data_IF_686753774581
#
_entry.id   IF_686753774581
#
_cell.length_a   1.000
_cell.length_b   1.000
_cell.length_c   1.000
_cell.angle_alpha   90.00
_cell.angle_beta   90.00
_cell.angle_gamma   90.00
#
_symmetry.space_group_name_H-M   'P 1'
#
loop_
_entity.id
_entity.type
_entity.pdbx_description
1 polymer ?
#
# COMPACT_ATOMS: atom_id res chain seq x y z
N UNK A 1 16.16 -6.56 -20.80
CA UNK A 1 15.75 -6.58 -19.41
C UNK A 1 14.42 -5.93 -19.19
N UNK A 2 12.92 -6.65 -18.99
CA UNK A 2 11.74 -6.01 -18.42
C UNK A 2 11.99 -4.76 -17.92
N UNK A 3 11.34 -3.15 -18.15
CA UNK A 3 11.47 -2.58 -17.03
C UNK A 3 10.67 -2.43 -16.52
N UNK A 4 10.49 -2.43 -14.85
CA UNK A 4 9.71 -2.79 -13.58
C UNK A 4 8.24 -1.61 -13.72
N UNK A 5 7.80 -2.14 -13.14
CA UNK A 5 6.24 -1.00 -13.01
C UNK A 5 6.99 0.20 -12.11
N UNK A 6 7.91 -0.36 -11.13
CA UNK A 6 8.33 0.55 -10.40
C UNK A 6 9.43 0.48 -10.06
N UNK A 7 10.57 1.52 -10.17
CA UNK A 7 12.10 1.42 -9.92
C UNK A 7 12.61 2.29 -9.44
N UNK A 8 13.37 1.94 -7.97
CA UNK A 8 13.97 3.23 -7.29
C UNK A 8 15.26 2.75 -7.36
N UNK A 9 15.91 3.90 -8.00
CA UNK A 9 17.54 3.66 -8.33
C UNK A 9 18.40 4.86 -7.63
N UNK A 10 19.08 4.25 -6.17
CA UNK A 10 20.11 4.95 -6.06
C UNK A 10 19.41 6.15 -4.78
N UNK A 11 18.34 5.33 -4.12
CA UNK A 11 17.51 6.72 -4.04
C UNK A 11 18.13 7.13 -1.94
N UNK A 12 18.30 8.61 -2.09
CA UNK A 12 19.12 9.15 -0.23
C UNK A 12 17.94 10.07 0.10
N UNK A 13 18.00 10.22 0.95
CA UNK A 13 17.29 10.80 1.61
C UNK A 13 17.59 11.45 2.90
N UNK A 14 17.96 12.89 3.12
CA UNK A 14 18.28 13.33 4.08
C UNK A 14 17.51 14.43 5.00
N UNK A 15 17.36 13.99 6.12
CA UNK A 15 16.22 15.26 7.16
C UNK A 15 17.53 16.01 8.26
N UNK A 16 17.68 16.79 7.91
CA UNK A 16 18.50 17.80 8.78
C UNK A 16 20.08 17.12 9.35
N UNK A 17 20.79 16.03 8.28
CA UNK A 17 21.88 15.43 8.30
C UNK A 17 21.39 13.94 8.88
N UNK A 18 20.33 13.28 8.97
CA UNK A 18 20.11 12.28 9.14
C UNK A 18 19.50 12.02 8.02
N UNK A 19 20.16 10.52 7.58
CA UNK A 19 19.81 9.80 6.37
C UNK A 19 18.92 8.94 6.77
N UNK A 20 17.77 9.27 6.51
CA UNK A 20 16.35 8.57 6.59
C UNK A 20 16.28 7.28 5.28
N UNK A 21 17.16 7.52 4.00
CA UNK A 21 17.45 6.25 3.29
C UNK A 21 18.63 6.22 2.72
N UNK A 22 18.83 5.52 2.11
CA UNK A 22 20.20 5.57 1.81
C UNK A 22 21.12 4.36 0.52
N UNK A 23 20.82 4.86 -0.49
CA UNK A 23 21.60 4.08 -2.16
C UNK A 23 20.39 3.61 -1.79
N UNK A 24 18.99 3.49 -1.92
CA UNK A 24 17.86 2.51 -1.60
C UNK A 24 17.76 2.23 -3.11
N UNK A 25 17.47 0.83 -3.61
CA UNK A 25 17.13 0.16 -5.10
C UNK A 25 16.14 -0.95 -4.83
N UNK A 26 15.20 -0.97 -5.04
CA UNK A 26 13.79 -1.93 -5.92
C UNK A 26 13.54 -1.77 -6.74
N UNK A 27 12.85 -2.83 -7.52
CA UNK A 27 12.27 -3.04 -8.50
C UNK A 27 11.24 -3.66 -8.26
N UNK A 28 9.75 -3.47 -8.87
CA UNK A 28 8.63 -4.05 -8.88
C UNK A 28 8.06 -4.46 -10.23
N UNK A 29 7.80 -5.30 -10.44
CA UNK A 29 7.23 -5.88 -11.74
C UNK A 29 5.64 -5.61 -12.06
N UNK A 30 5.13 -5.60 -13.06
CA UNK A 30 3.43 -4.87 -12.88
C UNK A 30 2.99 -6.72 -13.07
N UNK A 31 1.99 -6.71 -12.04
CA UNK A 31 1.35 -7.34 -10.92
C UNK A 31 1.57 -7.95 -9.78
N UNK A 32 2.82 -7.81 -9.43
CA UNK A 32 3.56 -8.51 -8.67
C UNK A 32 3.11 -7.88 -7.15
N UNK A 33 2.70 -8.85 -6.03
CA UNK A 33 2.58 -8.50 -4.71
C UNK A 33 3.83 -8.71 -3.70
N UNK A 34 3.86 -7.38 -3.59
CA UNK A 34 5.32 -7.45 -2.70
C UNK A 34 5.49 -7.07 -0.85
N UNK A 35 5.83 -7.73 0.17
CA UNK A 35 6.27 -7.20 1.32
C UNK A 35 7.28 -6.48 1.57
N UNK A 36 6.85 -5.42 2.16
CA UNK A 36 8.27 -4.47 3.20
C UNK A 36 8.20 -4.39 4.05
N UNK A 37 9.40 -5.15 4.93
CA UNK A 37 9.42 -5.02 6.00
C UNK A 37 10.45 -4.76 6.90
N UNK A 38 10.65 -4.33 8.51
CA UNK A 38 11.65 -3.33 8.89
C UNK A 38 11.43 -3.01 10.07
N UNK A 39 12.64 -3.17 10.85
CA UNK A 39 11.79 -2.25 12.63
C UNK A 39 11.53 -0.86 12.40
N UNK A 40 11.33 -0.31 13.79
CA UNK A 40 10.66 1.30 13.70
C UNK A 40 12.15 1.76 13.56
N UNK A 41 12.05 2.90 12.62
CA UNK A 41 12.63 3.72 12.02
C UNK A 41 13.83 3.22 11.01
N UNK A 42 13.34 1.99 10.28
CA UNK A 42 14.03 1.51 9.16
C UNK A 42 13.80 2.55 7.66
N UNK A 43 12.85 3.17 8.14
CA UNK A 43 12.67 4.34 6.37
C UNK A 43 11.62 4.00 5.74
N UNK A 44 10.68 2.99 6.31
CA UNK A 44 9.53 2.39 5.87
C UNK A 44 8.60 3.31 5.69
N UNK A 45 8.49 4.57 5.82
CA UNK A 45 7.03 5.96 6.02
C UNK A 45 8.20 6.51 4.99
N UNK A 46 9.41 7.20 4.82
CA UNK A 46 10.10 7.75 4.31
C UNK A 46 9.83 7.03 2.52
N UNK A 47 10.26 5.67 2.73
CA UNK A 47 9.94 4.84 1.49
C UNK A 47 9.18 4.83 0.85
N UNK A 48 7.87 5.10 0.97
CA UNK A 48 6.35 5.27 0.85
C UNK A 48 6.30 7.16 0.28
N UNK A 49 6.69 7.82 1.24
CA UNK A 49 6.65 9.34 0.84
C UNK A 49 7.36 9.70 -0.45
N UNK A 50 8.85 8.83 -0.37
CA UNK A 50 9.22 9.59 -1.98
C UNK A 50 8.55 8.69 -2.85
N UNK A 51 8.25 7.44 -2.84
CA UNK A 51 7.27 7.15 -4.00
C UNK A 51 5.96 7.77 -4.11
N UNK A 52 5.28 8.39 -3.45
CA UNK A 52 4.40 9.43 -3.44
C UNK A 52 4.40 10.66 -3.41
N UNK A 53 5.95 11.49 -3.79
CA UNK A 53 6.54 12.54 -4.12
C UNK A 53 6.03 13.51 -2.97
N UNK A 54 5.77 13.31 -1.63
CA UNK A 54 5.51 13.68 -0.64
C UNK A 54 6.81 14.40 0.14
N UNK A 55 7.98 13.62 0.13
CA UNK A 55 9.30 13.48 0.15
C UNK A 55 9.89 13.31 -1.18
N UNK A 56 11.17 14.53 -1.72
CA UNK A 56 11.89 14.45 -2.33
C UNK A 56 13.27 14.16 -2.05
N UNK A 57 13.93 13.44 -3.09
CA UNK A 57 14.88 12.60 -2.79
C UNK A 57 16.23 13.39 -2.81
N UNK A 58 17.04 13.26 -1.95
CA UNK A 58 18.70 14.41 -2.15
C UNK A 58 19.25 13.86 -3.11
N UNK A 59 19.22 12.67 -3.53
CA UNK A 59 19.77 11.56 -4.71
C UNK A 59 19.16 10.61 -5.33
N UNK A 60 19.20 10.01 -6.57
CA UNK A 60 18.82 8.85 -7.20
C UNK A 60 17.48 9.47 -7.92
N UNK A 61 16.40 8.34 -8.54
CA UNK A 61 15.81 8.62 -9.18
C UNK A 61 14.44 7.93 -9.13
N UNK A 62 12.68 8.01 -9.11
CA UNK A 62 11.92 7.06 -8.96
C UNK A 62 11.26 6.66 -10.44
N UNK A 63 11.36 5.95 -11.06
CA UNK A 63 10.73 5.62 -11.98
C UNK A 63 9.22 5.01 -11.84
N UNK A 64 8.76 5.26 -12.26
CA UNK A 64 7.33 4.61 -12.85
C UNK A 64 6.56 4.38 -14.34
N UNK A 65 6.86 3.68 -14.62
CA UNK A 65 6.60 2.79 -15.98
C UNK A 65 7.42 3.47 -16.92
N UNK A 66 8.84 3.18 -16.23
CA UNK A 66 10.05 4.17 -16.54
C UNK A 66 10.02 5.62 -17.41
N UNK A 67 9.16 6.23 -16.10
CA UNK A 67 8.67 7.90 -16.42
C UNK A 67 9.17 8.10 -14.71
N UNK A 68 10.30 9.38 -15.36
CA UNK A 68 10.59 9.91 -13.44
C UNK A 68 9.13 10.41 -12.72
N UNK A 69 9.33 10.10 -11.75
CA UNK A 69 8.48 11.01 -10.67
C UNK A 69 8.81 11.92 -10.17
N UNK A 70 9.73 12.52 -9.93
CA UNK A 70 10.57 13.34 -9.39
C UNK A 70 10.38 15.20 -9.81
N UNK A 71 10.01 15.63 -8.77
CA UNK A 71 9.41 17.10 -8.91
C UNK A 71 8.01 16.87 -9.32
N UNK A 72 7.15 15.54 -9.29
CA UNK A 72 6.03 15.54 -9.49
C UNK A 72 5.30 15.98 -8.09
N UNK A 73 4.04 16.29 -8.05
CA UNK A 73 3.22 16.68 -6.52
C UNK A 73 2.43 15.85 -7.07
N UNK A 74 2.24 15.15 -5.28
CA UNK A 74 1.45 14.08 -5.02
C UNK A 74 0.55 13.68 -5.97
N UNK A 75 -0.75 15.00 -6.22
CA UNK A 75 -2.49 14.36 -6.99
C UNK A 75 -1.90 14.04 -8.64
N UNK A 76 -0.56 14.46 -8.70
CA UNK A 76 -0.43 14.42 -10.41
C UNK A 76 0.11 12.81 -10.24
N UNK A 77 1.10 12.48 -9.57
CA UNK A 77 1.38 10.61 -9.05
C UNK A 77 0.36 10.34 -8.67
N UNK A 78 -0.52 10.41 -7.68
CA UNK A 78 -1.88 9.17 -7.88
C UNK A 78 -2.78 9.46 -9.18
N UNK A 79 -2.58 10.17 -10.24
CA UNK A 79 -3.32 10.23 -11.61
C UNK A 79 -2.60 9.61 -12.24
N UNK A 80 -1.80 9.28 -12.10
CA UNK A 80 -0.31 8.18 -13.05
C UNK A 80 -0.75 6.57 -12.61
N UNK A 81 -1.77 6.67 -11.56
CA UNK A 81 -2.23 5.38 -11.26
C UNK A 81 -1.21 4.81 -10.33
N UNK A 82 -1.21 5.70 -9.31
CA UNK A 82 -0.45 5.13 -7.73
C UNK A 82 -1.45 5.26 -6.96
N UNK A 83 -2.10 4.45 -6.41
CA UNK A 83 -2.79 4.39 -5.07
C UNK A 83 -2.53 4.10 -3.83
N UNK A 84 -2.87 4.90 -3.05
CA UNK A 84 -1.81 4.88 -1.38
C UNK A 84 -3.25 4.95 -0.12
N UNK A 85 -2.94 3.94 0.43
CA UNK A 85 -3.97 3.28 1.76
C UNK A 85 -3.05 3.89 2.90
N UNK A 86 -3.71 4.86 3.66
CA UNK A 86 -3.05 5.73 4.79
C UNK A 86 -3.44 4.43 6.19
N UNK A 87 -2.48 4.45 7.09
CA UNK A 87 -2.71 3.61 8.53
C UNK A 87 -4.09 4.22 9.08
N UNK A 88 -4.57 5.42 8.73
CA UNK A 88 -6.21 5.53 9.69
C UNK A 88 -7.20 5.13 8.40
N UNK A 89 -8.50 4.49 8.68
CA UNK A 89 -9.34 4.73 7.17
C UNK A 89 -10.04 6.19 6.94
N UNK A 90 -10.04 5.99 5.69
CA UNK A 90 -10.46 7.39 5.16
C UNK A 90 -11.67 7.43 4.26
N UNK A 91 -12.68 6.87 4.91
CA UNK A 91 -13.73 6.73 4.45
C UNK A 91 -14.96 8.22 4.83
N UNK A 92 -15.65 8.44 3.68
CA UNK A 92 -17.39 9.47 4.29
C UNK A 92 -17.50 8.67 4.79
N UNK A 93 -18.08 8.76 6.15
CA UNK A 93 -18.81 8.02 7.24
C UNK A 93 -19.97 8.48 7.11
N UNK A 94 -20.54 9.74 6.74
CA UNK A 94 -22.10 10.01 6.70
C UNK A 94 -22.57 9.30 4.93
N UNK A 95 -21.87 9.03 4.73
CA UNK A 95 -22.06 7.98 3.33
C UNK A 95 -22.29 6.55 3.44
N UNK A 96 -23.33 5.89 2.71
CA UNK A 96 -23.42 4.66 2.89
C UNK A 96 -21.72 3.76 2.36
N UNK A 97 -21.57 3.08 2.08
CA UNK A 97 -20.92 1.62 1.34
C UNK A 97 -20.99 2.11 0.06
N UNK A 98 -22.25 1.72 -0.66
CA UNK A 98 -22.36 2.18 -1.64
C UNK A 98 -22.12 3.76 -2.50
N UNK A 99 -22.33 4.80 -1.62
CA UNK A 99 -21.98 5.74 -1.91
C UNK A 99 -20.74 6.35 -2.13
N UNK A 100 -20.08 5.51 -1.12
CA UNK A 100 -18.59 5.64 -0.82
C UNK A 100 -17.95 4.83 -2.25
N UNK A 101 -17.83 3.77 -2.58
CA UNK A 101 -17.91 3.35 -3.78
C UNK A 101 -18.21 4.05 -5.26
N UNK A 102 -19.38 4.69 -5.30
CA UNK A 102 -20.06 5.11 -6.24
C UNK A 102 -18.72 6.82 -6.16
N UNK A 103 -18.63 7.28 -5.50
CA UNK A 103 -17.81 8.33 -5.37
C UNK A 103 -15.96 7.93 -6.30
N UNK A 104 -15.53 6.50 -5.63
CA UNK A 104 -14.30 6.33 -5.91
C UNK A 104 -14.33 5.88 -7.34
N UNK A 105 -15.50 5.10 -7.95
CA UNK A 105 -15.82 5.24 -9.51
C UNK A 105 -15.57 5.73 -10.03
N UNK A 106 -16.64 6.92 -9.85
CA UNK A 106 -17.03 7.94 -10.68
C UNK A 106 -15.55 8.94 -10.73
N UNK A 107 -14.99 8.61 -11.60
CA UNK A 107 -13.74 10.25 -11.78
C UNK A 107 -14.75 11.16 -12.88
N UNK A 108 -15.32 12.33 -11.55
CA UNK A 108 -16.08 13.46 -11.93
C UNK A 108 -15.00 14.39 -12.47
N UNK A 109 -15.28 14.49 -13.96
CA UNK A 109 -14.97 15.90 -14.25
C UNK A 109 -15.54 16.93 -13.84
N UNK A 110 -16.88 16.78 -13.18
CA UNK A 110 -17.77 17.82 -12.23
C UNK A 110 -18.44 16.68 -11.01
N UNK A 111 -18.27 17.49 -10.01
CA UNK A 111 -19.20 16.30 -8.80
C UNK A 111 -20.35 16.37 -8.89
N UNK A 112 -21.55 17.86 -9.66
CA UNK A 112 -22.71 17.55 -9.55
C UNK A 112 -23.46 16.99 -10.68
N UNK A 113 -22.04 16.07 -11.77
CA UNK A 113 -23.06 15.04 -12.72
C UNK A 113 -23.52 13.66 -11.29
N UNK A 114 -23.01 13.58 -10.28
CA UNK A 114 -23.51 12.44 -9.85
C UNK A 114 -25.04 12.67 -9.00
N UNK A 115 -24.95 13.81 -8.52
CA UNK A 115 -26.28 13.77 -7.88
C UNK A 115 -27.34 14.09 -9.22
N UNK A 116 -27.56 14.42 -9.75
CA UNK A 116 -28.19 14.82 -11.05
C UNK A 116 -28.74 13.40 -11.82
N UNK A 117 -27.36 12.62 -12.30
CA UNK A 117 -27.66 11.65 -13.76
C UNK A 117 -27.09 10.17 -12.75
N UNK A 118 -27.55 9.98 -11.82
CA UNK A 118 -26.56 8.54 -11.30
C UNK A 118 -25.85 7.72 -11.84
N UNK A 119 -25.09 6.55 -11.41
CA UNK A 119 -24.28 5.76 -12.31
C UNK A 119 -24.96 5.06 -13.52
N UNK A 120 -23.94 4.98 -14.02
CA UNK A 120 -24.08 4.37 -15.38
C UNK A 120 -24.12 3.00 -15.15
N UNK A 121 -24.62 2.04 -16.18
CA UNK A 121 -25.07 0.87 -16.03
C UNK A 121 -23.66 -0.21 -15.33
N UNK A 122 -21.96 0.17 -16.26
CA UNK A 122 -20.86 0.17 -16.44
C UNK A 122 -20.12 0.09 -15.02
N UNK A 123 -21.04 1.59 -14.39
CA UNK A 123 -20.30 1.74 -12.88
C UNK A 123 -21.00 1.18 -11.84
N UNK A 124 -22.20 0.72 -11.92
CA UNK A 124 -22.73 0.20 -10.81
C UNK A 124 -22.69 -1.25 -10.63
N UNK A 125 -22.22 -1.84 -11.89
CA UNK A 125 -21.63 -3.15 -12.11
C UNK A 125 -20.11 -3.20 -11.43
N UNK A 126 -19.38 -2.00 -11.98
CA UNK A 126 -18.15 -2.03 -10.97
C UNK A 126 -18.53 -1.86 -9.57
N UNK A 127 -19.19 -0.98 -9.14
CA UNK A 127 -19.49 -1.17 -7.11
C UNK A 127 -20.04 -2.29 -6.73
N UNK A 128 -21.00 -2.74 -7.52
CA UNK A 128 -21.32 -4.17 -7.16
C UNK A 128 -20.26 -5.45 -6.97
N UNK A 129 -19.52 -5.11 -8.36
CA UNK A 129 -18.07 -5.55 -8.03
C UNK A 129 -17.11 -5.41 -7.20
N UNK A 130 -16.65 -4.18 -6.69
CA UNK A 130 -16.04 -3.73 -5.26
C UNK A 130 -16.62 -4.17 -4.56
N UNK A 131 -17.75 -4.01 -4.20
CA UNK A 131 -18.79 -4.94 -2.89
C UNK A 131 -18.19 -6.06 -2.76
N UNK A 132 -18.40 -6.83 -3.52
CA UNK A 132 -18.26 -8.48 -3.65
C UNK A 132 -16.66 -9.02 -3.19
N UNK A 133 -16.19 -8.29 -3.39
CA UNK A 133 -14.39 -8.58 -3.30
C UNK A 133 -14.12 -7.88 -1.95
N UNK A 134 -14.41 -7.54 -0.69
CA UNK A 134 -14.38 -6.68 0.07
C UNK A 134 -15.75 -6.98 1.64
N UNK A 135 -16.36 -8.07 0.71
CA UNK A 135 -17.62 -8.64 1.26
C UNK A 135 -18.46 -7.70 1.97
N UNK A 136 -19.17 -6.64 1.63
CA UNK A 136 -19.70 -5.69 2.07
C UNK A 136 -21.17 -5.52 1.46
N UNK A 137 -21.61 -6.69 0.37
CA UNK A 137 -22.79 -6.36 -0.44
C UNK A 137 -24.13 -6.23 0.22
N UNK A 138 -24.03 -7.23 1.88
CA UNK A 138 -25.03 -7.06 2.67
C UNK A 138 -25.13 -5.92 3.46
N UNK A 139 -24.36 -5.03 3.20
CA UNK A 139 -24.06 -3.77 4.09
C UNK A 139 -23.94 -2.51 3.28
N UNK A 140 -24.27 -2.83 1.85
CA UNK A 140 -24.35 -1.82 1.22
C UNK A 140 -24.99 -0.23 1.43
N UNK A 141 -26.12 -0.58 2.16
CA UNK A 141 -26.94 0.74 2.12
C UNK A 141 -26.84 1.36 4.07
N UNK A 142 -25.67 0.64 4.58
CA UNK A 142 -25.36 0.86 5.62
C UNK A 142 -24.89 2.45 5.46
N UNK A 143 -24.20 2.89 6.50
CA UNK A 143 -23.44 4.25 6.77
C UNK A 143 -22.15 3.40 7.06
N UNK A 144 -20.89 4.45 6.31
CA UNK A 144 -19.70 3.58 6.41
C UNK A 144 -18.69 4.01 8.06
N UNK A 145 -20.01 4.91 8.75
CA UNK A 145 -19.42 5.21 9.48
C UNK A 145 -20.20 4.09 11.09
N UNK A 146 -20.73 3.29 10.60
CA UNK A 146 -21.77 2.14 11.62
C UNK A 146 -20.39 0.98 11.00
N UNK A 147 -19.20 1.08 10.40
CA UNK A 147 -18.71 0.21 9.82
C UNK A 147 -17.63 -0.95 10.96
N UNK A 148 -17.19 -1.49 11.38
CA UNK A 148 -16.02 -1.75 12.39
C UNK A 148 -15.04 -1.81 11.72
N UNK A 149 -13.80 -1.44 12.29
CA UNK A 149 -12.46 -0.45 11.71
C UNK A 149 -12.00 -1.18 10.87
N UNK A 150 -12.04 -2.53 10.67
CA UNK A 150 -11.19 -3.80 9.85
C UNK A 150 -12.25 -3.25 8.47
N UNK A 151 -13.71 -3.41 8.38
CA UNK A 151 -14.89 -3.17 7.37
C UNK A 151 -14.55 -1.84 6.87
N UNK A 152 -13.78 -0.83 7.83
CA UNK A 152 -13.62 0.85 7.32
C UNK A 152 -12.22 0.61 6.50
N UNK A 153 -11.01 -0.23 6.87
CA UNK A 153 -10.41 -0.57 6.09
C UNK A 153 -10.42 -1.09 4.63
N UNK A 154 -10.85 -2.08 4.56
CA UNK A 154 -11.92 -3.22 3.61
C UNK A 154 -12.24 -2.00 2.56
N UNK A 155 -13.62 -1.59 3.00
CA UNK A 155 -13.99 -0.12 2.62
C UNK A 155 -13.24 0.75 1.56
N UNK A 156 -11.91 1.41 2.54
CA UNK A 156 -11.22 1.95 1.83
C UNK A 156 -10.36 1.54 0.93
N UNK A 157 -9.67 0.19 0.65
CA UNK A 157 -9.32 -0.50 -0.23
C UNK A 157 -9.88 -0.66 -1.77
N UNK A 158 -11.43 -0.90 -0.99
CA UNK A 158 -12.16 -1.37 -2.19
C UNK A 158 -12.45 0.33 -3.11
N UNK A 159 -12.23 1.85 -2.49
CA UNK A 159 -12.16 2.52 -2.96
C UNK A 159 -11.57 3.29 -3.43
N UNK A 160 -10.23 2.66 -3.34
CA UNK A 160 -8.40 2.82 -3.89
C UNK A 160 -8.69 2.04 -5.21
N UNK A 161 -8.97 0.77 -5.10
CA UNK A 161 -9.17 -0.15 -6.14
C UNK A 161 -10.50 0.37 -7.31
N UNK A 162 -11.19 1.14 -6.95
CA UNK A 162 -12.24 1.42 -7.89
C UNK A 162 -11.82 2.81 -8.43
N UNK A 163 -10.75 3.14 -8.17
CA UNK A 163 -9.76 4.17 -9.12
C UNK A 163 -8.80 3.56 -10.02
N UNK A 164 -8.82 2.51 -9.92
CA UNK A 164 -7.91 1.50 -11.04
C UNK A 164 -6.66 2.05 -10.88
N UNK A 165 -6.20 1.79 -10.06
CA UNK A 165 -4.24 2.55 -10.01
C UNK A 165 -3.80 0.96 -10.84
N UNK A 166 -2.69 1.14 -10.97
CA UNK A 166 -1.36 0.07 -11.69
C UNK A 166 -0.77 -0.30 -10.47
N UNK A 167 -0.75 0.33 -9.22
CA UNK A 167 0.21 0.41 -7.88
C UNK A 167 -0.56 0.99 -6.85
N UNK A 168 -0.92 -0.48 -5.74
CA UNK A 168 -1.35 -0.08 -4.68
C UNK A 168 -0.20 -0.14 -3.73
N UNK A 169 0.11 0.88 -3.16
CA UNK A 169 0.86 0.80 -1.47
C UNK A 169 -0.24 0.87 -0.29
N UNK A 170 0.26 -0.22 0.75
CA UNK A 170 -0.65 -0.37 1.89
C UNK A 170 0.05 -0.09 2.91
N UNK A 171 -0.21 0.52 3.81
CA UNK A 171 0.50 0.91 4.87
C UNK A 171 -0.22 0.55 6.12
N UNK A 172 0.51 -1.01 6.49
CA UNK A 172 -0.21 -1.52 7.81
C UNK A 172 -1.67 -1.47 7.66
N UNK A 173 -1.99 -2.58 6.72
CA UNK A 173 -3.28 -3.12 6.33
C UNK A 173 -3.96 -3.65 7.60
N UNK A 174 -3.40 -4.60 8.59
CA UNK A 174 -3.77 -5.48 9.69
C UNK A 174 -3.75 -4.71 11.29
N UNK A 175 -3.24 -3.71 11.27
CA UNK A 175 -3.44 -2.99 12.35
C UNK A 175 -5.11 -2.52 13.11
N UNK A 176 -4.69 -3.33 14.82
CA UNK A 176 -6.24 -2.88 15.16
C UNK A 176 -7.01 -4.33 14.87
N UNK A 177 -6.72 -5.29 13.33
CA UNK A 177 -7.98 -6.43 13.21
C UNK A 177 -7.72 -7.27 14.39
N UNK A 178 -8.55 -8.24 14.05
CA UNK A 178 -8.64 -9.36 14.92
C UNK A 178 -8.19 -11.03 13.52
N UNK A 179 -7.40 -11.75 14.10
CA UNK A 179 -7.72 -13.04 13.32
C UNK A 179 -8.20 -13.59 12.31
N UNK A 180 -9.44 -13.60 12.12
CA UNK A 180 -10.03 -13.36 10.93
C UNK A 180 -10.29 -12.23 10.16
N UNK A 181 -10.47 -10.66 10.52
CA UNK A 181 -9.87 -9.84 9.59
C UNK A 181 -8.88 -9.75 9.30
N UNK A 182 -7.88 -10.51 9.46
CA UNK A 182 -6.27 -10.78 9.20
C UNK A 182 -6.04 -11.38 7.88
N UNK A 183 -6.77 -12.70 8.40
CA UNK A 183 -7.10 -13.77 7.43
C UNK A 183 -7.42 -12.73 5.96
N UNK A 184 -8.70 -12.68 6.23
CA UNK A 184 -9.60 -11.96 4.85
C UNK A 184 -9.09 -10.65 4.01
N UNK A 185 -7.82 -10.30 5.25
CA UNK A 185 -6.93 -9.08 4.39
C UNK A 185 -6.57 -9.57 3.74
N UNK A 186 -5.09 -10.98 3.97
CA UNK A 186 -4.53 -11.32 3.45
C UNK A 186 -5.20 -11.90 2.01
N UNK A 187 -6.06 -12.51 1.91
CA UNK A 187 -6.79 -13.45 0.99
C UNK A 187 -7.53 -11.91 -0.38
N UNK A 188 -7.84 -11.10 0.51
CA UNK A 188 -8.39 -9.84 -0.01
C UNK A 188 -7.07 -9.35 -1.19
N UNK A 189 -5.53 -9.00 -0.30
CA UNK A 189 -4.57 -8.20 -0.66
C UNK A 189 -3.99 -9.73 -2.37
N UNK A 190 -4.08 -10.90 -2.05
CA UNK A 190 -3.57 -11.39 -2.84
C UNK A 190 -4.80 -11.80 -4.07
N UNK A 191 -5.68 -11.39 -3.91
CA UNK A 191 -6.56 -11.72 -4.64
C UNK A 191 -6.87 -10.55 -5.65
N UNK A 192 -6.58 -8.94 -5.33
CA UNK A 192 -5.71 -7.96 -6.41
C UNK A 192 -4.62 -7.88 -7.32
N UNK A 193 -3.27 -8.66 -6.61
CA UNK A 193 -2.01 -9.35 -7.15
C UNK A 193 -2.49 -9.49 -9.10
N UNK A 194 -1.83 -9.55 -9.79
CA UNK A 194 -1.68 -9.54 -11.25
C UNK A 194 -2.50 -8.32 -11.98
N UNK A 195 -3.62 -8.31 -11.64
CA UNK A 195 -4.51 -7.16 -12.08
C UNK A 195 -3.87 -5.75 -11.62
N UNK A 196 -3.32 -5.31 -10.68
CA UNK A 196 -3.06 -4.51 -9.49
C UNK A 196 -1.35 -5.05 -9.22
N UNK A 197 -0.24 -4.42 -9.11
CA UNK A 197 0.98 -4.26 -8.30
C UNK A 197 0.48 -3.77 -6.93
N UNK A 198 0.84 -5.08 -6.15
CA UNK A 198 0.47 -4.03 -4.92
C UNK A 198 1.73 -4.32 -3.96
N UNK A 199 2.22 -3.16 -2.63
CA UNK A 199 3.23 -2.98 -2.65
C UNK A 199 2.70 -2.89 -0.89
N UNK A 200 2.67 -3.91 0.31
CA UNK A 200 2.32 -3.77 1.41
C UNK A 200 3.78 -3.34 2.46
N UNK A 201 3.09 -2.47 3.36
CA UNK A 201 4.29 -2.31 4.52
C UNK A 201 3.79 -2.82 5.65
N UNK A 202 4.50 -3.87 6.04
CA UNK A 202 3.97 -4.25 7.61
C UNK A 202 5.15 -4.70 8.68
N UNK A 203 4.90 -5.07 9.76
CA UNK A 203 5.59 -5.92 11.05
C UNK A 203 4.81 -7.02 11.36
N UNK A 204 3.82 -7.35 10.91
CA UNK A 204 3.70 -8.67 11.72
C UNK A 204 3.87 -10.06 10.31
N UNK A 205 5.16 -10.63 11.11
CA UNK A 205 5.34 -12.01 10.39
C UNK A 205 4.40 -12.70 9.84
N UNK A 206 3.45 -13.04 10.91
CA UNK A 206 2.13 -14.13 10.29
C UNK A 206 1.30 -13.42 9.10
N UNK A 207 1.01 -12.41 9.79
CA UNK A 207 0.63 -11.78 8.17
C UNK A 207 1.60 -11.60 7.06
N UNK A 208 2.53 -11.14 6.85
CA UNK A 208 3.69 -12.08 6.01
C UNK A 208 3.79 -12.94 5.47
N UNK A 209 3.70 -13.89 6.05
CA UNK A 209 3.56 -15.72 5.86
C UNK A 209 2.85 -15.51 5.26
N UNK A 210 1.48 -15.11 5.46
CA UNK A 210 0.00 -15.32 5.08
C UNK A 210 -0.23 -14.93 3.43
N UNK A 211 0.45 -13.75 3.27
CA UNK A 211 0.80 -13.15 2.69
C UNK A 211 1.28 -14.18 1.13
N UNK A 212 2.27 -15.22 1.30
CA UNK A 212 3.28 -15.81 0.51
C UNK A 212 3.61 -15.52 -0.81
N UNK A 213 4.30 -14.26 -0.23
CA UNK A 213 4.81 -13.33 -1.37
C UNK A 213 6.20 -12.80 -0.88
N UNK A 214 6.91 -12.66 -2.18
CA UNK A 214 8.21 -11.70 -1.97
C UNK A 214 8.33 -10.94 -1.11
N UNK A 215 9.93 -10.72 -0.16
CA UNK A 215 9.48 -10.22 1.00
C UNK A 215 11.33 -9.42 0.97
N UNK A 216 10.94 -7.73 0.69
CA UNK A 216 11.99 -6.89 0.75
C UNK A 216 12.29 -6.16 2.29
N UNK A 217 13.18 -6.48 3.01
CA UNK A 217 13.65 -6.17 4.40
C UNK A 217 14.32 -5.30 4.23
N UNK A 218 13.74 -3.49 4.71
CA UNK A 218 14.34 -2.37 5.05
C UNK A 218 15.05 -2.68 6.33
N UNK A 219 16.37 -1.72 6.46
CA UNK A 219 16.58 -1.76 7.46
C UNK A 219 17.99 -0.58 7.22
N UNK A 220 18.03 0.48 8.37
CA UNK A 220 18.49 1.60 8.13
C UNK A 220 19.03 2.62 7.04
N UNK A 221 17.79 2.59 6.52
CA UNK A 221 17.31 3.36 5.23
C UNK A 221 17.66 2.43 4.03
N UNK A 222 18.61 1.85 4.42
CA UNK A 222 18.94 0.34 2.56
C UNK A 222 18.24 -0.91 2.58
N UNK A 223 17.98 -1.17 1.74
CA UNK A 223 17.86 -3.02 0.98
C UNK A 223 18.22 -3.94 2.04
N UNK A 224 18.01 -4.67 3.00
CA UNK A 224 18.84 -5.31 3.84
C UNK A 224 19.26 -6.83 2.91
N UNK A 225 18.26 -7.41 2.54
CA UNK A 225 18.25 -8.70 2.44
C UNK A 225 16.58 -8.76 1.16
N UNK A 226 16.24 -9.52 0.16
CA UNK A 226 14.94 -9.90 -0.95
C UNK A 226 14.74 -11.19 -0.67
N UNK A 227 13.85 -11.65 -0.39
CA UNK A 227 13.68 -13.38 -0.65
C UNK A 227 12.55 -13.94 -0.58
N UNK A 228 11.69 -15.04 -0.58
CA UNK A 228 10.71 -15.40 0.25
C UNK A 228 10.71 -15.19 1.49
N UNK A 229 9.68 -15.56 2.55
CA UNK A 229 9.39 -15.29 3.93
C UNK A 229 10.77 -16.22 4.63
N UNK A 230 10.59 -17.43 4.23
CA UNK A 230 11.74 -18.91 4.61
C UNK A 230 13.00 -18.48 4.31
N UNK A 231 13.52 -18.01 3.29
CA UNK A 231 14.66 -17.61 3.01
C UNK A 231 15.30 -16.24 3.89
N UNK A 232 14.14 -15.19 4.19
CA UNK A 232 14.48 -13.72 4.74
C UNK A 232 14.12 -14.06 6.64
N UNK A 233 13.58 -15.25 7.09
CA UNK A 233 13.53 -15.11 8.47
C UNK A 233 14.87 -16.18 8.88
N UNK A 234 15.58 -16.67 8.08
CA UNK A 234 17.27 -17.59 8.25
C UNK A 234 18.33 -16.52 7.62
N UNK A 235 17.79 -15.72 7.60
CA UNK A 235 19.02 -14.62 7.24
C UNK A 235 19.50 -14.13 9.02
N UNK A 236 20.91 -14.24 9.08
CA UNK A 236 21.80 -13.91 10.07
C UNK A 236 21.29 -12.62 10.22
N UNK A 237 21.51 -11.70 9.18
CA UNK A 237 21.65 -9.99 9.24
C UNK A 237 20.16 -9.91 9.49
N UNK A 238 19.15 -10.85 9.25
CA UNK A 238 17.38 -9.90 9.95
C UNK A 238 17.37 -10.50 11.23
N UNK A 239 18.18 -11.61 11.51
CA UNK A 239 17.90 -12.07 13.04
C UNK A 239 18.28 -11.56 14.08
N UNK A 240 19.38 -10.77 13.62
CA UNK A 240 20.38 -9.50 14.46
C UNK A 240 19.40 -8.18 14.61
N UNK A 241 18.87 -8.38 13.34
CA UNK A 241 17.81 -6.71 13.35
C UNK A 241 16.94 -7.14 14.44
N UNK A 242 16.37 -7.78 14.28
CA UNK A 242 14.95 -8.13 14.72
C UNK A 242 14.93 -8.90 16.32
N UNK A 243 15.91 -9.73 16.58
CA UNK A 243 16.16 -10.21 18.24
C UNK A 243 17.33 -9.57 18.75
N UNK A 244 18.21 -8.10 18.02
CA UNK A 244 18.86 -7.89 18.79
C UNK A 244 19.85 -8.24 19.04
N UNK A 245 21.42 -7.78 19.12
CA UNK A 245 22.33 -8.30 19.93
C UNK A 245 22.19 -8.02 21.25
N UNK A 246 22.32 -9.35 21.71
CA UNK A 246 21.95 -9.70 23.58
C UNK A 246 22.88 -9.46 24.51
N UNK A 247 24.22 -8.50 23.49
CA UNK A 247 25.07 -7.63 24.31
C UNK A 247 24.78 -6.09 24.52
N UNK A 248 24.41 -5.09 25.31
CA UNK A 248 24.36 -4.28 25.50
C UNK A 248 22.97 -3.77 26.74
N UNK A 249 22.61 -4.63 27.77
CA UNK A 249 21.86 -3.86 28.77
C UNK A 249 22.76 -4.70 29.75
N UNK A 250 24.29 -4.32 29.61
CA UNK A 250 25.49 -4.12 31.02
C UNK A 250 26.13 -3.57 30.92
N UNK A 251 25.92 -1.97 31.36
CA UNK A 251 26.76 -1.02 32.09
C UNK A 251 25.92 -0.02 32.26
#
# INVERSE_FOLDING_TARGET
MTSGLLELCGITVSFDGFLALRDLNLNLQPGELRAVIGPNGAGKTTFLDVITGKVAPSEGDVLFKGRSLLGRPEHRIARLGIGRKFQSPRVFEQLTVRENLALAVSRPKQPWTLLIGGLRSSQRDRVQHLMSIVNLQKRADWLAGALSHGQKQWLEIAMLVGQDPDLLLVDEPVAGLTDEETDLTADLLKSLAGDHTVLVIEHDMEFIRRLDSPVTVLHQGHVLCEGTMDLVQVDPRVIEVYLGTTEDDSK
#
